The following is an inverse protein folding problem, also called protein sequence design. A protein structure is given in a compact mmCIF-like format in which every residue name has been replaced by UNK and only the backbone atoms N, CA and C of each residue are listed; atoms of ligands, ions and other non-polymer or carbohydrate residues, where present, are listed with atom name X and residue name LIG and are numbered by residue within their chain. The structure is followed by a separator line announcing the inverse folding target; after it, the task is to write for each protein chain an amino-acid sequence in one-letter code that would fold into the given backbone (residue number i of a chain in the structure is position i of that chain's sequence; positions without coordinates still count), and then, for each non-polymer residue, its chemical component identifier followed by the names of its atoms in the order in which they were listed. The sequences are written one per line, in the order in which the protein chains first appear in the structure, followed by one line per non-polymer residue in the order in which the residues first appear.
data_IF_297394696929
#
_entry.id   IF_297394696929
#
_cell.length_a   1.000
_cell.length_b   1.000
_cell.length_c   1.000
_cell.angle_alpha   90.00
_cell.angle_beta   90.00
_cell.angle_gamma   90.00
#
_symmetry.space_group_name_H-M   'P 1'
#
loop_
_entity.id
_entity.type
_entity.pdbx_description
1 polymer ?
#
# COMPACT_ATOMS: atom_id res chain seq x y z
N UNK A 1 26.59 -5.44 -25.33
CA UNK A 1 26.01 -5.03 -23.72
C UNK A 1 24.74 -4.23 -23.92
N UNK A 2 23.89 -4.55 -23.56
CA UNK A 2 22.46 -3.92 -24.02
C UNK A 2 22.02 -3.37 -22.64
N UNK A 3 22.83 -1.84 -22.58
CA UNK A 3 21.90 -0.84 -21.34
C UNK A 3 20.41 -0.52 -22.15
N UNK A 4 19.62 -1.18 -21.86
CA UNK A 4 18.32 -1.18 -21.22
C UNK A 4 17.71 -0.35 -20.02
N UNK A 5 17.75 1.21 -20.04
CA UNK A 5 17.52 2.31 -19.78
C UNK A 5 17.14 2.97 -20.40
N UNK A 6 15.81 3.81 -21.10
CA UNK A 6 14.93 4.03 -20.17
C UNK A 6 13.32 3.57 -20.80
N UNK A 7 12.58 3.21 -20.43
CA UNK A 7 11.27 2.94 -21.23
C UNK A 7 10.44 3.33 -20.22
N UNK A 8 10.64 4.49 -19.60
CA UNK A 8 9.69 5.57 -18.70
C UNK A 8 8.64 6.21 -19.30
N UNK A 9 7.48 5.59 -18.75
CA UNK A 9 6.71 6.38 -19.48
C UNK A 9 5.41 7.13 -18.44
N UNK A 10 5.71 8.48 -18.55
CA UNK A 10 5.34 9.98 -17.77
C UNK A 10 3.64 9.75 -17.68
N UNK A 11 3.36 10.06 -16.39
CA UNK A 11 1.30 10.63 -16.39
C UNK A 11 1.52 12.02 -15.66
N UNK A 12 1.07 12.62 -16.59
CA UNK A 12 0.70 14.40 -16.32
C UNK A 12 -0.70 14.27 -15.40
N UNK A 13 -0.31 14.37 -13.82
CA UNK A 13 -1.79 14.46 -13.32
C UNK A 13 -2.57 16.22 -13.57
N UNK A 14 -3.63 16.62 -13.42
CA UNK A 14 -4.23 18.02 -13.36
C UNK A 14 -3.72 19.12 -13.14
N UNK A 15 -3.15 18.75 -11.77
CA UNK A 15 -1.70 19.56 -11.64
C UNK A 15 -0.75 19.66 -11.94
N UNK A 16 -0.56 19.31 -12.93
CA UNK A 16 0.91 19.37 -14.02
C UNK A 16 2.09 18.64 -13.15
N UNK A 17 1.65 17.44 -12.61
CA UNK A 17 2.82 16.80 -11.66
C UNK A 17 2.82 15.83 -12.59
N UNK A 18 4.45 15.16 -12.54
CA UNK A 18 4.26 14.02 -13.65
C UNK A 18 5.08 13.43 -12.62
N UNK A 19 4.18 12.11 -12.67
CA UNK A 19 4.46 10.98 -12.28
C UNK A 19 4.97 9.61 -13.14
N UNK A 20 5.70 8.52 -12.53
CA UNK A 20 6.11 7.30 -13.64
C UNK A 20 5.11 6.49 -13.19
N UNK A 21 5.37 5.50 -14.72
CA UNK A 21 4.50 4.61 -14.69
C UNK A 21 5.25 3.50 -14.78
N UNK A 22 5.21 2.63 -13.35
CA UNK A 22 5.77 1.16 -13.75
C UNK A 22 5.40 0.22 -14.68
N UNK A 23 5.95 -0.71 -15.10
CA UNK A 23 5.99 -1.88 -15.58
C UNK A 23 4.93 -2.76 -14.34
N UNK A 24 4.44 -3.56 -14.69
CA UNK A 24 3.66 -4.29 -13.73
C UNK A 24 4.64 -5.05 -13.43
N UNK A 25 6.35 -5.28 -13.61
CA UNK A 25 6.64 -6.79 -12.89
C UNK A 25 7.61 -5.42 -11.73
N UNK A 26 7.33 -4.37 -12.20
CA UNK A 26 8.12 -3.51 -10.85
C UNK A 26 7.10 -2.62 -9.61
N UNK A 27 5.80 -3.17 -10.02
CA UNK A 27 4.86 -2.58 -8.71
C UNK A 27 5.55 -3.00 -7.59
N UNK A 28 4.97 -4.49 -7.55
CA UNK A 28 5.36 -5.35 -6.29
C UNK A 28 6.62 -4.88 -5.62
N UNK A 29 7.73 -4.86 -6.38
CA UNK A 29 9.03 -4.17 -5.93
C UNK A 29 8.63 -2.99 -5.10
N UNK A 30 8.27 -1.72 -5.95
CA UNK A 30 7.84 -0.71 -4.91
C UNK A 30 7.16 -0.84 -3.92
N UNK A 31 5.55 -1.63 -4.00
CA UNK A 31 4.78 -1.95 -2.59
C UNK A 31 5.97 -2.17 -1.85
N UNK A 32 6.44 -2.98 -1.72
CA UNK A 32 7.75 -4.18 -1.01
C UNK A 32 8.32 -2.69 -0.23
N UNK A 33 9.16 -2.04 -0.51
CA UNK A 33 9.69 -0.70 -0.32
C UNK A 33 9.26 0.37 0.65
N UNK A 34 7.71 0.35 -0.07
CA UNK A 34 7.22 1.51 0.39
C UNK A 34 6.82 1.05 2.13
N UNK A 35 6.58 -0.07 1.99
CA UNK A 35 6.03 -1.06 3.05
C UNK A 35 7.12 -1.20 4.02
N UNK A 36 7.86 -1.92 3.71
CA UNK A 36 8.79 -2.84 4.71
C UNK A 36 9.96 -1.82 5.45
N UNK A 37 9.48 0.06 4.66
CA UNK A 37 10.15 0.99 5.63
C UNK A 37 9.61 1.15 7.05
N UNK A 38 8.88 0.45 7.15
CA UNK A 38 7.60 0.60 8.97
C UNK A 38 6.43 0.02 8.37
N UNK A 39 6.40 -1.19 7.98
CA UNK A 39 5.18 -1.94 7.93
C UNK A 39 3.52 -1.32 7.66
N UNK A 40 4.07 -0.13 6.52
CA UNK A 40 3.22 0.96 7.21
C UNK A 40 1.91 0.17 6.45
N UNK A 41 0.75 0.77 7.53
CA UNK A 41 -0.59 0.25 6.75
C UNK A 41 -0.96 0.78 5.19
N UNK A 42 -2.16 0.80 4.34
CA UNK A 42 -2.28 0.96 3.19
C UNK A 42 -2.33 2.46 3.12
N UNK A 43 -3.33 3.19 3.72
CA UNK A 43 -3.03 4.85 3.54
C UNK A 43 -1.69 5.47 3.21
N UNK A 44 -0.80 4.99 4.34
CA UNK A 44 0.17 5.64 4.03
C UNK A 44 0.94 5.07 3.06
N UNK A 45 1.03 3.91 2.84
CA UNK A 45 1.67 3.18 1.69
C UNK A 45 1.24 3.39 0.24
N UNK A 46 0.19 3.94 0.27
CA UNK A 46 -0.67 4.38 -1.04
C UNK A 46 -0.18 5.99 -1.15
N UNK A 47 -0.13 6.74 -0.66
CA UNK A 47 0.14 7.90 -0.24
C UNK A 47 1.72 8.52 -0.62
N UNK A 48 2.89 7.22 -0.15
CA UNK A 48 4.19 7.62 -0.99
C UNK A 48 4.23 6.97 -2.16
N UNK A 49 3.64 5.85 -2.45
CA UNK A 49 3.72 5.71 -3.63
C UNK A 49 3.01 6.58 -4.99
N UNK A 50 2.14 7.37 -4.18
CA UNK A 50 1.69 8.43 -5.44
C UNK A 50 1.90 9.52 -5.12
N UNK A 51 3.37 10.09 -4.93
CA UNK A 51 4.27 11.06 -4.86
C UNK A 51 4.88 11.35 -5.80
N UNK A 52 5.56 9.81 -6.14
CA UNK A 52 6.64 9.55 -7.26
C UNK A 52 5.42 8.50 -8.66
N UNK A 53 5.04 7.80 -8.35
CA UNK A 53 4.41 6.44 -8.98
C UNK A 53 2.62 6.39 -9.56
N UNK A 54 2.42 6.43 -10.59
CA UNK A 54 1.39 6.14 -11.01
C UNK A 54 0.91 4.93 -11.74
N UNK A 55 -0.28 4.14 -11.36
CA UNK A 55 -1.26 3.33 -12.00
C UNK A 55 -2.50 3.42 -11.41
N UNK A 56 -2.78 2.49 -12.21
CA UNK A 56 -4.54 2.06 -12.25
C UNK A 56 -4.17 1.11 -11.15
N UNK A 57 -5.76 1.36 -10.02
CA UNK A 57 -5.38 0.29 -9.20
C UNK A 57 -4.64 0.15 -7.66
N UNK A 58 -3.83 1.22 -7.68
CA UNK A 58 -2.44 1.24 -6.87
C UNK A 58 -3.23 1.02 -5.44
N UNK A 59 -4.33 1.36 -4.75
CA UNK A 59 -4.80 0.84 -3.55
C UNK A 59 -5.30 -0.37 -3.56
N UNK A 60 -5.64 -1.07 -4.32
CA UNK A 60 -5.94 -2.40 -4.54
C UNK A 60 -5.02 -3.21 -4.09
N UNK A 61 -3.75 -3.08 -5.30
CA UNK A 61 -2.79 -3.85 -5.37
C UNK A 61 -1.50 -3.53 -3.68
N UNK A 62 -1.47 -2.68 -3.20
CA UNK A 62 -1.11 -2.23 -2.13
C UNK A 62 -1.73 -3.13 -1.37
N UNK A 63 -3.23 -3.05 -0.80
CA UNK A 63 -3.64 -3.37 -0.05
C UNK A 63 -3.78 -5.43 -0.03
N UNK A 64 -3.99 -5.94 -1.32
CA UNK A 64 -3.25 -7.23 -1.66
C UNK A 64 -2.38 -7.18 -0.84
N UNK A 65 -1.23 -6.97 -1.39
CA UNK A 65 0.30 -7.17 -0.76
C UNK A 65 0.35 -6.88 0.97
N UNK A 66 -0.24 -5.51 1.59
CA UNK A 66 -0.21 -5.96 2.76
C UNK A 66 -1.18 -6.78 3.43
N UNK A 67 -1.95 -7.26 3.06
CA UNK A 67 -3.40 -8.55 3.54
C UNK A 67 -2.12 -9.99 3.16
N UNK A 68 -1.22 -10.08 2.60
CA UNK A 68 -0.26 -11.07 2.48
C UNK A 68 0.98 -10.98 3.23
N UNK A 69 1.06 -9.81 4.02
CA UNK A 69 2.21 -9.68 4.57
C UNK A 69 2.37 -9.82 6.57
N UNK A 70 3.06 -11.75 6.35
CA UNK A 70 3.11 -12.23 7.57
C UNK A 70 3.10 -11.36 9.04
N UNK A 71 4.26 -10.82 9.19
CA UNK A 71 4.40 -9.49 9.84
C UNK A 71 3.19 -8.69 10.60
N UNK A 72 2.22 -7.90 9.12
CA UNK A 72 1.53 -7.58 9.42
C UNK A 72 0.03 -8.66 10.02
N UNK A 73 -0.25 -9.23 9.56
CA UNK A 73 -1.32 -10.37 10.09
C UNK A 73 -1.05 -10.93 11.74
N UNK A 74 0.69 -11.13 11.77
CA UNK A 74 0.39 -11.60 13.51
C UNK A 74 0.73 -10.42 14.53
N UNK A 75 1.13 -8.43 14.00
CA UNK A 75 0.10 -7.84 14.60
C UNK A 75 -1.04 -7.20 14.73
N UNK A 76 -1.58 -7.38 13.20
CA UNK A 76 -3.00 -6.85 13.16
C UNK A 76 -4.04 -8.09 13.84
N UNK A 77 -3.79 -7.97 15.22
CA UNK A 77 -4.66 -8.63 15.90
C UNK A 77 -5.70 -8.31 16.18
N UNK A 78 -6.90 -7.93 15.53
CA UNK A 78 -8.12 -7.38 16.48
C UNK A 78 -8.52 -7.79 17.26
N UNK A 79 -7.88 -7.06 18.58
CA UNK A 79 -8.06 -7.19 19.62
C UNK A 79 -10.19 -7.25 19.61
N UNK A 80 -10.60 -8.41 19.53
CA UNK A 80 -11.66 -8.06 20.33
C UNK A 80 -11.77 -7.65 21.56
N UNK A 81 -12.17 -6.60 21.76
CA UNK A 81 -12.43 -5.51 22.91
C UNK A 81 -13.54 -5.87 23.52
N UNK A 82 -13.59 -7.86 23.96
CA UNK A 82 -14.93 -7.80 25.02
C UNK A 82 -14.60 -7.14 26.15
N UNK A 83 -15.22 -5.70 26.15
CA UNK A 83 -15.02 -5.07 27.10
C UNK A 83 -16.62 -5.64 28.23
N UNK A 84 -15.87 -6.20 29.41
CA UNK A 84 -16.98 -7.14 30.03
C UNK A 84 -18.61 -6.34 30.47
N UNK A 85 -18.19 -5.15 30.56
CA UNK A 85 -19.50 -4.03 30.54
C UNK A 85 -20.86 -4.59 29.87
N UNK A 86 -21.06 -6.44 30.61
CA UNK A 86 -22.69 -6.73 30.57
C UNK A 86 -23.52 -6.28 30.96
N UNK A 87 -25.00 -5.36 30.32
CA UNK A 87 -25.88 -5.05 30.76
C UNK A 87 -26.55 -5.58 31.46
N UNK A 88 -26.31 -5.34 32.86
CA UNK A 88 -26.96 -5.87 33.79
C UNK A 88 -28.98 -5.74 33.27
N UNK A 89 -29.39 -6.75 32.86
CA UNK A 89 -30.90 -6.87 32.71
C UNK A 89 -31.62 -6.52 34.27
N UNK A 90 -31.55 -4.91 34.39
CA UNK A 90 -32.83 -5.13 35.70
C UNK A 90 -34.04 -5.26 35.26
N UNK A 91 -34.82 -6.39 35.53
CA UNK A 91 -35.86 -7.13 35.89
C UNK A 91 -37.29 -6.32 36.75
#
# INVERSE_FOLDING_TARGET
MYDLKEDLIFYFDKKGCALIVPKPELRTKIIEKSHVLGHFQKETTVKRIREEYFWKNIDRDVEQYILACDICKRNNLIALKEHPAKTLNIK
#
